data_IF_074786715797
#
_entry.id   IF_074786715797
#
_cell.length_a   1.000
_cell.length_b   1.000
_cell.length_c   1.000
_cell.angle_alpha   90.00
_cell.angle_beta   90.00
_cell.angle_gamma   90.00
#
_symmetry.space_group_name_H-M   'P 1'
#
loop_
_entity.id
_entity.type
_entity.pdbx_description
1 polymer ?
#
# COMPACT_ATOMS: atom_id res chain seq x y z
N UNK A 1 9.99 2.13 65.77
CA UNK A 1 10.96 3.04 64.70
C UNK A 1 11.36 2.10 63.49
N UNK A 2 12.34 0.86 63.81
CA UNK A 2 12.57 0.50 62.69
C UNK A 2 11.59 -0.23 61.72
N UNK A 3 10.33 -1.01 62.36
CA UNK A 3 9.68 -1.43 61.61
C UNK A 3 8.80 -0.43 60.48
N UNK A 4 8.69 0.56 61.06
CA UNK A 4 7.70 1.78 60.26
C UNK A 4 8.78 2.01 58.78
N UNK A 5 10.11 2.37 58.91
CA UNK A 5 11.02 2.39 57.88
C UNK A 5 11.13 1.84 56.87
N UNK A 6 10.81 -0.13 57.47
CA UNK A 6 11.08 -1.13 56.37
C UNK A 6 9.77 -0.83 55.26
N UNK A 7 8.95 -1.04 56.19
CA UNK A 7 7.52 -0.63 55.22
C UNK A 7 7.58 0.57 54.39
N UNK A 8 7.43 1.50 54.86
CA UNK A 8 7.64 2.92 53.45
C UNK A 8 8.69 2.47 52.62
N UNK A 9 9.48 1.86 52.94
CA UNK A 9 11.00 1.73 51.50
C UNK A 9 10.27 0.60 50.58
N UNK A 10 9.38 -0.38 51.16
CA UNK A 10 9.18 -1.37 50.41
C UNK A 10 7.63 -1.03 49.65
N UNK A 11 6.79 0.18 50.05
CA UNK A 11 6.18 0.73 49.59
C UNK A 11 6.36 1.78 48.04
N UNK A 12 7.85 2.14 48.72
CA UNK A 12 8.49 3.42 47.37
C UNK A 12 8.80 2.19 46.17
N UNK A 13 9.12 1.01 46.44
CA UNK A 13 9.81 0.11 45.64
C UNK A 13 8.34 -0.64 44.83
N UNK A 14 7.63 -0.76 45.43
CA UNK A 14 6.37 -1.55 44.64
C UNK A 14 5.20 -0.23 43.60
N UNK A 15 5.65 0.95 44.13
CA UNK A 15 5.25 1.82 43.01
C UNK A 15 6.45 2.22 41.64
N UNK A 16 7.56 2.15 42.45
CA UNK A 16 8.54 2.28 40.88
C UNK A 16 8.20 1.04 40.11
N UNK A 17 7.46 0.05 40.14
CA UNK A 17 7.67 -1.18 39.38
C UNK A 17 6.39 -0.74 38.35
N UNK A 18 5.37 -0.18 38.66
CA UNK A 18 4.16 -0.02 38.06
C UNK A 18 4.46 1.13 36.82
N UNK A 19 5.49 2.09 36.96
CA UNK A 19 5.94 2.79 35.80
C UNK A 19 6.43 2.46 34.56
N UNK A 20 6.53 0.92 34.62
CA UNK A 20 7.26 0.63 32.89
C UNK A 20 6.70 0.06 31.96
N UNK A 21 5.00 0.50 32.16
CA UNK A 21 4.16 -0.51 31.05
C UNK A 21 3.24 0.49 30.58
N UNK A 22 3.75 1.40 29.78
CA UNK A 22 3.09 2.26 28.69
C UNK A 22 4.29 2.66 27.76
N UNK A 23 4.73 1.62 26.68
CA UNK A 23 5.05 1.83 25.18
C UNK A 23 4.98 0.81 24.33
N UNK A 24 3.37 0.02 24.62
CA UNK A 24 2.86 -0.62 23.13
C UNK A 24 2.99 0.54 22.38
N UNK A 25 3.38 0.56 21.41
CA UNK A 25 3.03 1.52 20.44
C UNK A 25 2.01 0.43 19.56
N UNK A 26 0.18 0.84 20.17
CA UNK A 26 -0.87 0.49 19.50
C UNK A 26 -0.61 0.76 17.87
N UNK A 27 -0.04 0.00 17.07
CA UNK A 27 -1.06 0.27 15.73
C UNK A 27 -2.53 0.60 15.73
N UNK A 28 -3.03 1.54 15.63
CA UNK A 28 -4.09 1.88 15.57
C UNK A 28 -5.01 1.00 14.99
N UNK A 29 -5.32 -0.15 15.26
CA UNK A 29 -6.78 -1.22 14.91
C UNK A 29 -7.67 -0.36 15.32
N UNK A 30 -7.92 0.17 13.82
CA UNK A 30 -9.62 1.25 13.67
C UNK A 30 -10.60 0.44 14.50
N UNK A 31 -10.97 1.31 15.66
CA UNK A 31 -11.71 1.41 16.52
C UNK A 31 -13.14 1.64 15.68
N UNK A 32 -13.88 0.14 15.67
CA UNK A 32 -15.14 0.49 15.59
C UNK A 32 -15.83 1.73 16.32
N UNK A 33 -16.28 2.42 15.80
CA UNK A 33 -17.48 3.66 16.47
C UNK A 33 -18.99 3.70 15.70
N UNK A 34 -19.69 3.17 16.21
CA UNK A 34 -20.89 3.48 15.86
C UNK A 34 -21.43 4.40 16.52
N UNK A 35 -21.30 5.68 15.74
CA UNK A 35 -22.03 6.91 16.36
C UNK A 35 -22.90 7.57 14.65
N UNK A 36 -24.38 7.04 14.63
CA UNK A 36 -24.98 7.89 13.67
C UNK A 36 -25.09 9.45 14.11
N UNK A 37 -24.18 9.91 14.04
CA UNK A 37 -24.40 11.67 14.15
C UNK A 37 -24.17 12.09 13.24
N UNK A 38 -24.55 13.25 12.31
CA UNK A 38 -24.17 14.67 11.50
C UNK A 38 -22.99 14.59 10.75
N UNK A 39 -22.43 14.63 9.36
CA UNK A 39 -21.51 14.21 8.96
C UNK A 39 -20.09 15.35 9.01
N UNK A 40 -20.47 16.41 9.94
CA UNK A 40 -19.49 16.98 10.30
C UNK A 40 -18.42 16.80 11.14
N UNK A 41 -18.60 16.07 11.93
CA UNK A 41 -17.40 15.46 13.14
C UNK A 41 -16.57 14.88 12.28
N UNK A 42 -16.29 13.65 11.67
CA UNK A 42 -15.70 13.17 10.83
C UNK A 42 -14.07 13.20 10.10
N UNK A 43 -14.36 14.28 9.78
CA UNK A 43 -13.22 15.57 9.04
C UNK A 43 -12.04 15.91 9.94
N UNK A 44 -12.14 15.93 11.35
CA UNK A 44 -11.26 16.79 12.03
C UNK A 44 -10.41 15.55 12.47
N UNK A 45 -10.42 14.46 12.50
CA UNK A 45 -9.46 13.28 13.29
C UNK A 45 -8.47 13.04 12.09
N UNK A 46 -9.22 12.77 10.78
CA UNK A 46 -8.02 12.74 9.88
C UNK A 46 -6.90 13.81 9.36
N UNK A 47 -7.00 15.16 9.70
CA UNK A 47 -6.44 16.48 9.49
C UNK A 47 -5.03 16.71 10.64
N UNK A 48 -4.85 15.50 11.44
CA UNK A 48 -3.90 15.18 12.26
C UNK A 48 -2.43 14.93 11.93
N UNK A 49 -2.67 13.98 10.91
CA UNK A 49 -1.40 13.59 10.46
C UNK A 49 -0.69 14.88 9.41
N UNK A 50 -0.05 16.09 9.65
CA UNK A 50 0.64 17.16 9.50
C UNK A 50 1.99 16.28 9.22
N UNK A 51 2.41 15.38 8.09
CA UNK A 51 4.02 15.05 7.90
C UNK A 51 4.28 15.52 6.46
N UNK A 52 3.71 16.24 6.26
CA UNK A 52 4.34 17.15 4.93
C UNK A 52 3.76 16.43 3.77
N UNK A 53 2.98 15.88 4.00
CA UNK A 53 1.97 15.06 3.09
C UNK A 53 0.58 15.56 2.30
N UNK A 54 0.29 14.86 1.84
CA UNK A 54 -1.29 14.53 0.72
C UNK A 54 -2.11 14.77 2.40
N UNK A 55 -3.14 14.81 2.27
CA UNK A 55 -4.31 14.47 3.17
C UNK A 55 -5.73 13.83 2.99
N UNK A 56 -6.53 13.42 3.42
CA UNK A 56 -7.76 12.63 3.52
C UNK A 56 -8.71 13.18 2.41
N UNK A 57 -8.88 14.76 2.67
CA UNK A 57 -9.92 15.79 2.06
C UNK A 57 -9.19 15.71 0.81
N UNK A 58 -7.92 15.97 0.34
CA UNK A 58 -6.92 16.18 -0.94
C UNK A 58 -7.76 15.00 -1.72
N UNK A 59 -7.23 13.85 -1.54
CA UNK A 59 -7.60 12.48 -2.04
C UNK A 59 -9.24 12.70 -2.63
N UNK A 60 -10.40 12.97 -1.28
CA UNK A 60 -11.80 12.93 -1.26
C UNK A 60 -11.75 13.54 -2.79
N UNK A 61 -11.65 15.01 -2.46
CA UNK A 61 -11.89 15.74 -3.55
C UNK A 61 -11.72 15.73 -5.09
N UNK A 62 -10.23 15.30 -5.46
CA UNK A 62 -9.72 14.88 -6.30
C UNK A 62 -9.72 13.77 -7.10
N UNK A 63 -10.37 12.82 -6.00
CA UNK A 63 -11.23 11.61 -6.57
C UNK A 63 -12.22 11.11 -7.00
N UNK A 64 -13.44 12.27 -6.65
CA UNK A 64 -14.58 11.99 -6.55
C UNK A 64 -15.54 12.39 -7.72
N UNK A 65 -14.70 13.01 -8.77
CA UNK A 65 -15.05 12.93 -10.24
C UNK A 65 -14.83 11.64 -10.70
N UNK A 66 -13.71 10.77 -10.68
CA UNK A 66 -13.59 9.74 -11.07
C UNK A 66 -13.92 8.71 -10.39
N UNK A 67 -14.54 8.36 -9.61
CA UNK A 67 -15.09 7.07 -9.38
C UNK A 67 -15.98 7.72 -7.98
N UNK A 68 -16.31 6.75 -7.01
CA UNK A 68 -17.45 6.72 -5.80
C UNK A 68 -16.67 6.28 -4.89
N UNK A 69 -16.91 7.28 -3.11
CA UNK A 69 -16.24 6.77 -2.28
C UNK A 69 -17.47 5.98 -1.48
N UNK A 70 -17.12 5.01 -1.03
CA UNK A 70 -18.06 4.08 0.07
C UNK A 70 -17.44 4.19 1.75
N UNK A 71 -18.11 3.66 3.03
CA UNK A 71 -17.43 2.84 3.89
C UNK A 71 -17.59 1.60 3.75
N UNK A 72 -16.26 0.66 3.81
CA UNK A 72 -16.46 -0.68 4.42
C UNK A 72 -16.15 -0.82 5.71
N UNK A 73 -16.72 -2.25 5.93
CA UNK A 73 -16.88 -2.55 7.37
C UNK A 73 -15.10 -2.79 7.83
N UNK A 74 -14.38 -3.16 6.99
CA UNK A 74 -13.01 -3.74 7.51
C UNK A 74 -12.09 -2.49 7.09
N UNK A 75 -12.22 -1.58 6.21
CA UNK A 75 -11.00 -0.57 5.84
C UNK A 75 -11.47 0.95 5.86
N UNK A 76 -13.06 1.05 6.39
CA UNK A 76 -12.93 2.29 6.44
C UNK A 76 -13.58 2.82 4.95
N UNK A 77 -12.79 4.05 4.62
CA UNK A 77 -13.30 4.76 3.47
C UNK A 77 -12.69 4.50 2.36
N UNK A 78 -12.82 3.54 1.49
CA UNK A 78 -12.66 3.33 0.22
C UNK A 78 -12.89 3.68 -0.85
N UNK A 79 -12.28 3.75 -2.08
CA UNK A 79 -12.46 4.74 -3.21
C UNK A 79 -12.66 3.57 -4.65
N UNK A 80 -13.93 3.60 -5.18
CA UNK A 80 -13.55 2.88 -6.39
C UNK A 80 -14.05 3.49 -7.54
N UNK A 81 -12.79 3.20 -8.78
CA UNK A 81 -12.88 4.35 -10.20
C UNK A 81 -13.99 3.95 -11.03
N UNK A 82 -14.22 5.07 -11.60
CA UNK A 82 -15.45 4.65 -12.97
C UNK A 82 -14.54 4.01 -14.04
N UNK A 83 -14.10 2.99 -13.98
CA UNK A 83 -13.35 2.28 -15.09
C UNK A 83 -13.61 1.27 -15.99
N UNK A 84 -13.64 1.27 -16.80
CA UNK A 84 -13.75 -0.57 -17.67
C UNK A 84 -13.58 -1.82 -16.97
N UNK A 85 -14.66 -2.82 -17.05
CA UNK A 85 -14.69 -4.07 -16.28
C UNK A 85 -12.79 -4.72 -16.33
N UNK A 86 -11.97 -4.08 -17.78
CA UNK A 86 -10.72 -5.04 -18.02
C UNK A 86 -9.75 -3.98 -17.02
N UNK A 87 -10.18 -3.17 -16.22
CA UNK A 87 -8.88 -2.62 -15.05
C UNK A 87 -8.34 -3.00 -14.26
N UNK A 88 -6.53 -3.20 -13.96
CA UNK A 88 -5.88 -3.94 -13.27
C UNK A 88 -5.27 -2.73 -13.29
N UNK A 89 -4.81 -2.75 -11.85
CA UNK A 89 -4.21 -1.60 -10.99
C UNK A 89 -2.99 -1.80 -11.65
N UNK A 90 -1.94 -0.67 -12.04
CA UNK A 90 -0.51 -1.02 -12.64
C UNK A 90 -0.40 -1.64 -13.96
N UNK A 91 -1.47 -1.89 -14.31
CA UNK A 91 -1.43 -3.20 -16.00
C UNK A 91 -2.71 -2.02 -17.05
N UNK A 92 -3.27 -1.11 -16.47
CA UNK A 92 -4.44 -0.45 -17.23
C UNK A 92 -3.91 0.81 -17.49
N UNK A 93 -4.09 1.68 -18.79
CA UNK A 93 -3.41 2.87 -19.13
C UNK A 93 -2.74 3.34 -18.68
N UNK A 94 -1.49 2.56 -18.37
CA UNK A 94 0.17 3.45 -18.07
C UNK A 94 1.43 2.81 -18.50
N UNK A 95 1.85 2.68 -17.92
CA UNK A 95 3.53 2.06 -18.29
C UNK A 95 3.98 2.09 -16.93
N UNK A 96 5.87 1.73 -16.86
CA UNK A 96 6.84 1.78 -15.96
C UNK A 96 7.70 2.69 -16.79
N UNK A 97 8.38 3.45 -15.84
CA UNK A 97 9.91 4.23 -16.09
C UNK A 97 10.82 3.56 -15.46
N UNK A 98 11.96 3.98 -15.80
CA UNK A 98 13.14 3.94 -14.48
C UNK A 98 13.40 5.67 -14.20
N UNK A 99 13.65 5.22 -12.70
CA UNK A 99 14.04 6.72 -11.78
C UNK A 99 14.70 6.83 -10.98
N UNK A 100 14.98 7.57 -10.21
CA UNK A 100 16.36 7.20 -9.44
C UNK A 100 15.59 6.81 -8.27
N UNK A 101 13.81 6.76 -7.83
CA UNK A 101 12.92 5.69 -6.92
C UNK A 101 13.39 4.61 -7.74
N UNK A 102 13.77 4.10 -8.75
CA UNK A 102 13.64 2.48 -9.21
C UNK A 102 12.21 2.65 -10.39
N UNK A 103 11.54 1.27 -10.70
CA UNK A 103 10.60 1.07 -11.56
C UNK A 103 9.42 1.66 -10.99
N UNK A 104 8.93 3.18 -11.30
CA UNK A 104 7.71 4.21 -11.23
C UNK A 104 6.58 4.33 -12.20
N UNK A 105 5.80 3.71 -11.60
CA UNK A 105 4.11 3.58 -12.69
C UNK A 105 3.70 4.84 -12.55
N UNK A 106 3.80 5.27 -14.15
CA UNK A 106 3.52 6.62 -15.04
C UNK A 106 1.92 5.93 -15.46
N UNK A 107 0.70 6.52 -14.66
CA UNK A 107 -0.60 6.31 -15.34
C UNK A 107 -0.58 7.45 -16.26
N UNK A 108 -1.71 7.27 -17.21
CA UNK A 108 -2.32 7.92 -17.76
C UNK A 108 -3.59 8.04 -17.66
N UNK A 109 -3.96 7.80 -17.07
CA UNK A 109 -5.17 8.65 -15.96
C UNK A 109 -5.05 9.50 -15.27
N UNK A 110 -6.01 10.76 -14.91
CA UNK A 110 -5.42 12.14 -14.50
C UNK A 110 -5.43 11.68 -12.96
N UNK A 111 -6.38 11.19 -12.43
CA UNK A 111 -6.34 10.91 -11.10
C UNK A 111 -5.54 9.27 -10.90
N UNK A 112 -4.30 9.23 -11.54
CA UNK A 112 -3.31 7.94 -11.36
C UNK A 112 -2.70 8.77 -10.16
N UNK A 113 -1.98 9.80 -10.22
CA UNK A 113 -1.05 9.94 -8.94
C UNK A 113 -1.71 10.05 -7.96
N UNK A 114 -2.60 9.68 -7.17
CA UNK A 114 -3.02 9.39 -5.71
C UNK A 114 -3.06 7.95 -5.51
N UNK A 115 -4.16 7.23 -6.49
CA UNK A 115 -4.00 5.61 -6.22
C UNK A 115 -2.85 4.85 -6.81
N UNK A 116 -1.95 5.23 -7.32
CA UNK A 116 -0.98 4.29 -7.59
C UNK A 116 0.64 4.69 -7.06
N UNK A 117 0.53 5.80 -6.11
CA UNK A 117 1.59 6.22 -5.74
C UNK A 117 1.33 6.26 -4.09
N UNK A 118 0.10 6.25 -3.22
CA UNK A 118 -0.57 5.98 -2.30
C UNK A 118 -1.32 4.85 -1.95
N UNK A 119 -1.93 4.62 -0.18
CA UNK A 119 -2.67 3.53 -0.02
C UNK A 119 -2.11 1.96 -1.17
N UNK A 120 -3.36 1.33 -0.60
CA UNK A 120 -3.15 0.15 -1.13
C UNK A 120 -4.49 -0.29 -2.14
N UNK A 121 -3.85 -1.43 -3.01
CA UNK A 121 -5.27 -1.88 -3.98
C UNK A 121 -5.50 -2.95 -3.43
N UNK A 122 -7.01 -3.40 -3.57
CA UNK A 122 -7.17 -4.82 -3.14
C UNK A 122 -8.86 -5.01 -4.21
N UNK A 123 -8.95 -6.13 -4.46
CA UNK A 123 -9.31 -6.55 -5.51
C UNK A 123 -11.16 -7.57 -4.46
N UNK A 124 -12.40 -6.66 -4.76
CA UNK A 124 -13.59 -7.68 -4.05
C UNK A 124 -13.87 -8.21 -5.37
N UNK A 125 -14.88 -8.99 -5.04
CA UNK A 125 -15.23 -9.32 -5.66
C UNK A 125 -17.06 -9.79 -6.56
N UNK A 126 -17.45 -8.01 -6.01
CA UNK A 126 -18.43 -7.70 -6.04
C UNK A 126 -18.08 -6.40 -6.45
N UNK A 127 -17.37 -5.45 -6.25
CA UNK A 127 -16.84 -4.09 -6.32
C UNK A 127 -15.92 -4.19 -7.10
N UNK A 128 -15.15 -4.73 -7.44
CA UNK A 128 -14.05 -5.10 -8.55
C UNK A 128 -12.80 -4.31 -7.95
N UNK A 129 -11.89 -3.79 -8.73
CA UNK A 129 -10.62 -3.08 -7.72
C UNK A 129 -11.20 -1.85 -6.74
N UNK A 130 -10.88 -2.04 -5.60
CA UNK A 130 -11.20 -0.77 -4.75
C UNK A 130 -10.04 -0.18 -4.02
N UNK A 131 -9.62 1.00 -4.18
CA UNK A 131 -8.85 1.71 -2.88
C UNK A 131 -8.67 2.12 -1.78
N UNK A 132 -7.75 2.03 -1.25
CA UNK A 132 -7.90 2.16 0.26
C UNK A 132 -6.46 3.41 0.47
N UNK A 133 -7.29 4.55 1.01
CA UNK A 133 -6.27 5.50 1.13
C UNK A 133 -4.77 5.18 1.96
N UNK A 134 -3.63 5.56 2.06
CA UNK A 134 -2.86 5.81 2.44
C UNK A 134 -2.00 6.93 2.26
N UNK A 135 -0.81 7.61 3.39
CA UNK A 135 -0.11 8.76 3.30
C UNK A 135 1.37 8.47 2.92
N UNK A 136 1.75 7.23 2.66
CA UNK A 136 3.30 6.99 2.42
C UNK A 136 2.95 6.78 0.77
N UNK A 137 4.24 8.08 0.38
CA UNK A 137 4.68 7.40 -1.06
C UNK A 137 5.35 6.56 -1.24
N UNK A 138 5.31 6.04 -2.35
CA UNK A 138 6.25 5.31 -3.18
C UNK A 138 5.94 5.32 -4.93
N UNK A 139 7.02 5.21 -5.38
CA UNK A 139 6.86 5.05 -6.90
C UNK A 139 5.90 4.24 -7.65
N UNK A 140 5.30 3.13 -7.11
CA UNK A 140 4.36 2.05 -6.92
C UNK A 140 4.28 0.90 -5.79
N UNK A 141 3.17 0.60 -5.07
CA UNK A 141 2.91 0.09 -4.41
C UNK A 141 2.62 -1.74 -4.90
N UNK A 142 3.79 -2.42 -5.93
CA UNK A 142 3.58 -3.60 -5.86
C UNK A 142 4.47 -4.67 -5.51
N UNK A 143 4.32 -6.05 -5.62
CA UNK A 143 5.75 -7.24 -5.12
C UNK A 143 5.97 -7.48 -7.14
N UNK A 144 7.01 -7.65 -6.88
CA UNK A 144 7.82 -7.93 -8.01
C UNK A 144 8.06 -9.51 -8.46
N UNK A 145 8.13 -10.07 -9.39
CA UNK A 145 8.74 -11.40 -9.75
C UNK A 145 9.72 -10.86 -10.85
N UNK A 146 10.64 -12.13 -11.02
CA UNK A 146 11.28 -12.34 -12.11
C UNK A 146 11.96 -13.42 -12.44
N UNK A 147 12.31 -13.96 -13.91
CA UNK A 147 12.96 -15.51 -14.06
C UNK A 147 12.33 -15.84 -15.40
N UNK A 148 13.10 -16.65 -15.97
CA UNK A 148 12.50 -17.42 -17.00
C UNK A 148 11.86 -16.48 -18.31
N UNK A 149 12.80 -15.08 -18.55
CA UNK A 149 12.91 -14.17 -19.40
C UNK A 149 11.61 -12.97 -19.45
N UNK A 150 11.04 -13.55 -17.86
CA UNK A 150 9.82 -12.55 -17.62
C UNK A 150 10.09 -11.51 -16.42
N UNK A 151 9.26 -10.36 -16.12
CA UNK A 151 8.93 -10.16 -14.95
C UNK A 151 7.82 -9.83 -14.75
N UNK A 152 7.40 -10.16 -13.55
CA UNK A 152 6.06 -9.96 -12.56
C UNK A 152 5.74 -9.41 -12.10
N UNK A 153 4.36 -8.23 -11.58
CA UNK A 153 4.46 -7.63 -10.59
C UNK A 153 2.87 -7.50 -10.34
N UNK A 154 2.21 -7.09 -9.10
CA UNK A 154 0.94 -7.67 -8.84
C UNK A 154 0.76 -6.78 -7.15
N UNK A 155 -0.27 -5.84 -7.55
CA UNK A 155 -0.53 -4.69 -6.78
C UNK A 155 -0.46 -5.37 -5.19
N UNK A 156 0.04 -4.64 -4.00
CA UNK A 156 -0.49 -4.65 -2.83
C UNK A 156 -1.62 -4.69 -2.34
N UNK A 157 -1.97 -5.67 -1.67
CA UNK A 157 -3.16 -5.53 -0.81
C UNK A 157 -2.94 -4.53 0.79
N UNK A 158 -3.62 -4.40 1.01
CA UNK A 158 -3.88 -3.96 2.64
C UNK A 158 -3.35 -4.95 3.58
N UNK A 159 -2.84 -4.35 4.65
CA UNK A 159 -2.46 -5.86 5.80
C UNK A 159 -0.70 -5.93 5.29
N UNK A 160 -0.04 -6.06 4.04
CA UNK A 160 1.36 -6.17 3.66
C UNK A 160 2.07 -5.67 3.75
N UNK A 161 2.89 -5.94 4.75
CA UNK A 161 4.20 -5.41 5.04
C UNK A 161 5.54 -5.93 4.12
N UNK A 162 6.45 -5.03 3.44
CA UNK A 162 8.07 -5.49 2.97
C UNK A 162 8.95 -6.72 3.74
N UNK A 163 7.97 -7.47 5.14
CA UNK A 163 8.55 -8.38 5.48
C UNK A 163 8.12 -9.87 5.53
N UNK A 164 6.99 -9.61 4.58
CA UNK A 164 6.25 -10.92 4.64
C UNK A 164 6.02 -11.34 3.25
N UNK A 165 6.28 -12.90 3.83
CA UNK A 165 6.29 -14.17 2.53
C UNK A 165 4.78 -13.54 1.76
N UNK A 166 4.61 -12.67 0.45
CA UNK A 166 3.46 -12.15 0.42
C UNK A 166 2.89 -13.10 -0.89
N UNK A 167 1.90 -14.34 0.09
CA UNK A 167 1.09 -14.73 -1.00
C UNK A 167 -0.37 -14.04 -1.79
N UNK A 168 -0.08 -13.35 -2.96
CA UNK A 168 -1.21 -12.54 -3.65
C UNK A 168 -2.01 -13.39 -4.88
N UNK A 169 -3.17 -13.46 -4.82
CA UNK A 169 -4.02 -14.05 -5.42
C UNK A 169 -3.39 -14.28 -6.92
N UNK A 170 -3.34 -15.09 -7.46
CA UNK A 170 -3.12 -15.77 -9.06
C UNK A 170 -3.05 -14.55 -9.69
N UNK A 171 -4.65 -13.80 -9.52
CA UNK A 171 -5.46 -12.78 -10.65
C UNK A 171 -4.74 -11.21 -10.65
N UNK A 172 -4.03 -11.25 -9.45
CA UNK A 172 -3.39 -10.25 -9.06
C UNK A 172 -1.82 -9.86 -10.28
N UNK A 173 -1.68 -11.35 -10.39
CA UNK A 173 -0.03 -11.26 -11.10
C UNK A 173 -0.28 -10.76 -12.63
N UNK A 174 0.30 -9.54 -13.45
CA UNK A 174 0.74 -9.24 -14.69
C UNK A 174 2.10 -9.38 -15.04
N UNK A 175 2.08 -10.52 -15.62
CA UNK A 175 3.44 -10.78 -16.31
C UNK A 175 4.15 -10.06 -17.73
N UNK A 176 5.04 -10.17 -17.71
CA UNK A 176 5.80 -9.64 -19.37
C UNK A 176 6.95 -9.58 -19.41
N UNK A 177 7.32 -10.09 -20.58
CA UNK A 177 8.23 -10.61 -21.51
C UNK A 177 9.40 -9.11 -20.88
N UNK A 178 10.48 -9.56 -20.50
CA UNK A 178 11.52 -8.02 -20.05
C UNK A 178 11.84 -7.45 -21.27
N UNK A 179 11.76 -7.69 -22.37
CA UNK A 179 12.37 -6.68 -23.37
C UNK A 179 11.62 -5.78 -23.57
N UNK A 180 9.92 -5.79 -23.09
CA UNK A 180 9.13 -5.17 -23.18
C UNK A 180 8.47 -4.00 -22.18
N UNK A 181 9.44 -3.99 -21.15
CA UNK A 181 9.41 -3.38 -19.81
C UNK A 181 8.99 -1.86 -19.38
N UNK A 182 9.76 -1.23 -20.77
CA UNK A 182 9.66 0.09 -20.88
C UNK A 182 8.71 0.74 -22.16
N UNK A 183 9.04 -0.05 -22.78
CA UNK A 183 7.40 0.36 -24.26
C UNK A 183 6.33 0.78 -23.09
N UNK A 184 6.06 2.20 -24.71
CA UNK A 184 4.67 2.75 -23.89
C UNK A 184 3.70 1.70 -24.12
N UNK A 185 3.96 1.00 -25.08
CA UNK A 185 2.49 -0.02 -25.70
C UNK A 185 2.74 -1.53 -24.60
N UNK A 186 3.60 -1.73 -23.97
CA UNK A 186 4.20 -2.81 -22.72
C UNK A 186 2.71 -3.55 -23.24
N UNK A 187 1.37 -2.78 -22.71
CA UNK A 187 0.01 -3.79 -22.40
C UNK A 187 -0.23 -4.68 -23.76
N UNK A 188 0.06 -4.43 -24.64
CA UNK A 188 -0.10 -5.06 -25.91
C UNK A 188 0.45 -6.99 -25.68
N UNK A 189 2.12 -6.90 -24.84
CA UNK A 189 2.73 -7.46 -24.07
C UNK A 189 2.16 -8.55 -22.86
N UNK A 190 1.35 -7.92 -22.66
CA UNK A 190 0.95 -8.49 -21.36
C UNK A 190 0.69 -10.10 -21.08
N UNK A 191 1.14 -11.01 -20.52
CA UNK A 191 0.42 -12.34 -19.99
C UNK A 191 -0.12 -12.09 -18.71
N UNK A 192 -1.70 -12.12 -18.63
CA UNK A 192 -2.30 -12.10 -17.07
C UNK A 192 -2.16 -13.46 -16.77
N UNK A 193 -1.89 -13.91 -15.74
CA UNK A 193 -1.70 -14.76 -14.83
C UNK A 193 -1.52 -15.62 -15.68
N UNK A 194 -0.13 -17.08 -15.88
CA UNK A 194 -0.07 -17.74 -16.31
C UNK A 194 0.87 -18.81 -15.18
N UNK A 195 0.46 -19.74 -14.95
CA UNK A 195 0.88 -20.89 -14.14
C UNK A 195 2.54 -21.36 -14.41
N UNK A 196 2.94 -21.26 -16.05
CA UNK A 196 4.00 -21.54 -16.39
C UNK A 196 4.98 -20.72 -15.75
N UNK A 197 4.30 -19.39 -16.61
CA UNK A 197 5.00 -18.37 -16.15
C UNK A 197 5.49 -18.06 -14.97
N UNK A 198 4.56 -18.23 -13.85
CA UNK A 198 4.47 -17.91 -12.71
C UNK A 198 5.56 -18.64 -11.75
N UNK A 199 5.12 -20.20 -12.24
CA UNK A 199 6.38 -21.25 -11.52
C UNK A 199 8.20 -21.10 -12.19
N UNK A 200 8.07 -20.02 -13.41
CA UNK A 200 9.69 -20.12 -13.56
C UNK A 200 10.21 -18.73 -13.10
N UNK A 201 9.50 -17.91 -11.92
CA UNK A 201 9.82 -16.34 -11.44
C UNK A 201 9.87 -17.08 -10.19
N UNK A 202 10.50 -15.96 -9.42
CA UNK A 202 11.05 -15.56 -8.52
C UNK A 202 10.58 -14.24 -8.11
N UNK A 203 10.00 -14.37 -6.58
CA UNK A 203 10.01 -12.83 -6.14
C UNK A 203 11.26 -12.30 -5.64
N UNK A 204 11.37 -10.72 -5.92
CA UNK A 204 12.64 -10.02 -5.79
C UNK A 204 12.25 -9.21 -4.74
N UNK A 205 13.17 -8.94 -3.95
CA UNK A 205 12.84 -8.50 -2.71
C UNK A 205 13.72 -6.98 -2.44
N UNK A 206 14.33 -6.61 -3.92
CA UNK A 206 15.06 -5.23 -3.72
C UNK A 206 14.03 -3.87 -2.81
N UNK A 207 14.52 -3.91 -1.80
CA UNK A 207 14.44 -2.78 -1.18
C UNK A 207 14.59 -1.08 -1.58
N UNK A 208 14.04 -0.15 -1.54
CA UNK A 208 14.72 1.05 -1.49
C UNK A 208 13.82 1.56 -0.07
N UNK A 209 14.45 3.00 0.04
CA UNK A 209 13.75 3.75 1.19
C UNK A 209 13.99 4.93 0.64
N UNK A 210 12.61 5.95 0.65
CA UNK A 210 12.94 7.15 0.86
C UNK A 210 11.82 7.74 2.01
N UNK A 211 12.08 9.16 2.53
CA UNK A 211 11.52 9.46 3.40
C UNK A 211 11.09 8.38 4.53
N UNK A 212 11.82 7.77 4.92
CA UNK A 212 11.68 6.83 5.92
C UNK A 212 10.44 5.54 5.61
N UNK A 213 9.56 5.73 4.01
CA UNK A 213 9.51 4.68 3.56
C UNK A 213 10.00 3.69 2.49
N UNK A 214 9.51 2.27 3.39
CA UNK A 214 10.25 1.47 2.62
C UNK A 214 9.13 0.74 1.21
N UNK A 215 9.72 0.23 0.87
CA UNK A 215 9.13 -0.56 -0.93
C UNK A 215 9.73 -1.19 -1.86
N UNK A 216 8.94 -2.48 -2.72
CA UNK A 216 9.94 -2.40 -3.62
C UNK A 216 10.09 -2.10 -4.63
N UNK A 217 11.52 -2.15 -5.07
CA UNK A 217 11.97 -1.16 -6.34
C UNK A 217 11.86 -1.86 -7.53
N UNK A 218 11.70 -3.48 -7.63
CA UNK A 218 12.00 -4.37 -8.81
C UNK A 218 12.95 -4.48 -9.41
N UNK A 219 12.91 -5.19 -10.48
CA UNK A 219 13.95 -5.14 -11.27
C UNK A 219 15.06 -3.58 -11.16
N UNK A 220 15.87 -4.16 -11.24
CA UNK A 220 17.58 -3.05 -11.48
C UNK A 220 17.45 -3.01 -12.41
N UNK A 221 18.30 -1.39 -13.37
CA UNK A 221 18.74 -1.16 -14.38
C UNK A 221 20.01 -1.92 -15.01
N UNK A 222 20.70 -2.62 -14.35
CA UNK A 222 21.89 -3.72 -14.92
C UNK A 222 20.84 -4.52 -15.35
N UNK A 223 19.97 -5.51 -14.73
CA UNK A 223 18.79 -6.87 -15.62
C UNK A 223 18.30 -6.48 -16.36
N UNK A 224 18.17 -5.44 -16.87
CA UNK A 224 18.01 -5.01 -18.82
C UNK A 224 19.30 -4.91 -19.71
N UNK A 225 19.86 -4.74 -19.12
CA UNK A 225 21.20 -4.92 -20.15
C UNK A 225 21.84 -6.24 -20.48
N UNK A 226 21.40 -7.13 -19.70
CA UNK A 226 21.56 -8.44 -20.28
C UNK A 226 20.69 -9.29 -21.71
#
# INVERSE_FOLDING_TARGET
MKALRTHLILTAIALMLTSCYASRSTYAQGGYYDNYGDGQEYYNEYDNYNNGGVSFNVFYDELRPYGRWINHNAYGRIWIPNVGGNFHPYATNGYWVMTDYGNTWVSDYSWGWAPFHYGRWYYDDYLGWAWIPGYEWAPAWVSWRSGGGYYGWAPMGPGFHINININLPARYWTFLPNKYMYYRNMHRHYNRYSPAIYNRTTIINNTYIYNDNRYYSGPTASDYRR
#
